data_IF_966519841025
#
_entry.id   IF_966519841025
#
_cell.length_a   1.000
_cell.length_b   1.000
_cell.length_c   1.000
_cell.angle_alpha   90.00
_cell.angle_beta   90.00
_cell.angle_gamma   90.00
#
_symmetry.space_group_name_H-M   'P 1'
#
loop_
_entity.id
_entity.type
_entity.pdbx_description
1 polymer ?
#
# COMPACT_ATOMS: atom_id res chain seq x y z
N UNK A 1 0.12 32.34 -0.97
CA UNK A 1 -0.38 30.56 -0.20
C UNK A 1 0.54 30.78 0.95
N UNK A 2 0.14 30.64 2.21
CA UNK A 2 0.85 30.32 3.65
C UNK A 2 1.51 29.37 4.00
N UNK A 3 3.00 29.94 3.92
CA UNK A 3 3.32 28.17 4.64
C UNK A 3 2.69 27.31 5.45
N UNK A 4 1.70 27.92 6.46
CA UNK A 4 1.43 27.26 7.57
C UNK A 4 0.13 25.79 6.53
N UNK A 5 -0.24 26.57 5.48
CA UNK A 5 -1.54 25.12 5.19
C UNK A 5 -0.92 24.11 4.61
N UNK A 6 0.38 24.13 3.78
CA UNK A 6 1.27 23.42 3.07
C UNK A 6 1.66 22.18 4.16
N UNK A 7 2.12 22.88 5.21
CA UNK A 7 2.16 21.54 6.64
C UNK A 7 1.14 20.81 7.30
N UNK A 8 -0.26 21.57 7.22
CA UNK A 8 -1.00 21.11 7.85
C UNK A 8 -1.57 19.98 6.60
N UNK A 9 -1.51 20.35 5.64
CA UNK A 9 -2.09 19.33 4.28
C UNK A 9 -1.05 18.45 4.34
N UNK A 10 0.19 18.44 4.60
CA UNK A 10 1.41 17.16 5.07
C UNK A 10 1.45 16.20 5.89
N UNK A 11 0.94 16.86 7.34
CA UNK A 11 0.61 16.26 8.04
C UNK A 11 -0.53 15.46 8.41
N UNK A 12 -1.72 15.85 7.60
CA UNK A 12 -2.72 14.45 7.35
C UNK A 12 -2.75 13.57 6.62
N UNK A 13 -1.47 14.01 5.19
CA UNK A 13 -1.49 12.70 4.46
C UNK A 13 -0.43 11.75 5.30
N UNK A 14 0.70 12.50 6.25
CA UNK A 14 1.64 11.37 6.44
C UNK A 14 0.81 10.79 7.65
N UNK A 15 -0.48 11.73 8.33
CA UNK A 15 -1.19 10.68 9.41
C UNK A 15 -1.60 9.34 8.98
N UNK A 16 -2.40 9.29 7.83
CA UNK A 16 -2.51 8.46 6.68
C UNK A 16 -1.93 7.66 7.02
N UNK A 17 -0.83 7.98 6.15
CA UNK A 17 0.69 6.91 5.46
C UNK A 17 0.61 6.28 6.73
N UNK A 18 0.98 6.81 8.10
CA UNK A 18 1.44 6.32 9.23
C UNK A 18 -0.15 5.19 10.07
N UNK A 19 -1.13 5.27 9.93
CA UNK A 19 -2.19 4.94 10.19
C UNK A 19 -2.05 3.78 9.80
N UNK A 20 -1.93 3.78 8.34
CA UNK A 20 -2.50 2.30 7.29
C UNK A 20 -0.94 1.70 7.60
N UNK A 21 0.11 2.29 7.31
CA UNK A 21 1.52 0.94 8.49
C UNK A 21 1.04 0.38 8.97
N UNK A 22 0.31 1.26 10.60
CA UNK A 22 -0.13 1.07 11.57
C UNK A 22 -1.31 0.02 11.35
N UNK A 23 -2.44 -0.34 10.62
CA UNK A 23 -3.28 -1.31 10.32
C UNK A 23 -2.60 -2.54 9.87
N UNK A 24 -1.50 -2.53 9.12
CA UNK A 24 -0.40 -3.69 8.58
C UNK A 24 0.17 -4.15 9.86
N UNK A 25 0.71 -3.75 10.90
CA UNK A 25 1.20 -4.03 12.29
C UNK A 25 0.19 -4.69 12.52
N UNK A 26 -0.78 -3.89 12.83
CA UNK A 26 -2.08 -4.71 13.43
C UNK A 26 -2.41 -6.03 13.03
N UNK A 27 -2.69 -6.39 11.78
CA UNK A 27 -2.84 -7.72 11.33
C UNK A 27 -1.54 -8.71 11.66
N UNK A 28 -0.31 -8.22 11.86
CA UNK A 28 0.68 -8.56 12.23
C UNK A 28 0.64 -9.53 13.51
N UNK A 29 0.19 -8.32 14.48
CA UNK A 29 -0.37 -8.76 15.69
C UNK A 29 -1.05 -9.76 15.80
N UNK A 30 -2.25 -9.60 15.12
CA UNK A 30 -3.13 -10.42 15.34
C UNK A 30 -2.83 -12.09 14.82
N UNK A 31 -1.95 -12.10 13.69
CA UNK A 31 -1.32 -12.98 13.72
C UNK A 31 -0.72 -13.72 14.58
N UNK A 32 0.45 -13.07 14.99
CA UNK A 32 1.33 -13.21 16.09
C UNK A 32 0.55 -13.67 17.84
N UNK A 33 -0.73 -13.30 17.94
CA UNK A 33 -1.56 -13.77 18.95
C UNK A 33 -2.43 -15.10 18.38
N UNK A 34 -2.95 -15.09 17.64
CA UNK A 34 -3.45 -16.20 16.65
C UNK A 34 -2.52 -17.84 16.81
N UNK A 35 -1.41 -17.56 16.01
CA UNK A 35 -0.23 -18.59 16.31
C UNK A 35 0.35 -18.57 17.79
N UNK A 36 0.70 -17.50 18.35
CA UNK A 36 0.83 -18.41 20.19
C UNK A 36 -0.63 -19.01 20.73
N UNK A 37 -1.73 -18.66 20.47
CA UNK A 37 -2.89 -19.14 21.14
C UNK A 37 -3.33 -20.63 20.76
N UNK A 38 -3.19 -20.50 19.73
CA UNK A 38 -3.85 -22.21 18.84
C UNK A 38 -2.52 -22.96 18.28
N UNK A 39 -1.35 -22.59 18.41
CA UNK A 39 0.03 -23.62 18.63
C UNK A 39 -0.13 -24.82 19.36
N UNK A 40 -0.28 -26.14 17.83
CA UNK A 40 0.14 -25.77 16.67
C UNK A 40 -1.13 -26.09 15.92
N UNK A 41 -1.08 -24.44 14.77
CA UNK A 41 -2.78 -24.34 14.39
C UNK A 41 -2.43 -24.90 12.81
N UNK A 42 -3.15 -25.95 12.51
CA UNK A 42 -3.19 -26.57 11.16
C UNK A 42 -3.92 -26.02 10.40
N UNK A 43 -4.32 -24.69 10.36
CA UNK A 43 -5.14 -23.71 9.79
C UNK A 43 -6.52 -24.45 9.42
N UNK A 44 -7.48 -23.17 9.38
CA UNK A 44 -8.70 -23.56 9.51
C UNK A 44 -9.24 -24.25 8.32
N UNK A 45 -8.69 -24.51 7.49
CA UNK A 45 -9.31 -25.30 5.86
C UNK A 45 -8.55 -27.04 6.48
N UNK A 46 -7.49 -26.88 7.18
CA UNK A 46 -7.03 -28.20 6.96
C UNK A 46 -6.05 -28.46 5.08
N UNK A 47 -5.65 -27.46 4.87
CA UNK A 47 -5.44 -28.23 3.78
C UNK A 47 -3.52 -29.25 3.79
N UNK A 48 -4.15 -29.72 2.32
CA UNK A 48 -2.91 -30.40 2.38
C UNK A 48 -1.71 -29.59 1.59
N UNK A 49 -0.31 -29.97 1.72
CA UNK A 49 0.74 -29.24 1.57
C UNK A 49 0.55 -28.92 0.01
N UNK A 50 0.29 -29.71 -0.59
CA UNK A 50 -0.06 -29.32 -2.33
C UNK A 50 -0.89 -28.29 -2.43
N UNK A 51 -2.07 -28.30 -1.56
CA UNK A 51 -2.90 -26.93 -1.91
C UNK A 51 -2.88 -26.02 -1.27
N UNK A 52 -2.06 -25.69 -0.32
CA UNK A 52 -1.23 -24.42 0.61
C UNK A 52 -0.80 -23.79 -0.16
N UNK A 53 0.49 -24.88 -1.15
CA UNK A 53 1.23 -24.52 -2.05
C UNK A 53 0.70 -23.61 -3.55
N UNK A 54 -0.30 -24.54 -3.55
CA UNK A 54 -1.16 -23.73 -5.25
C UNK A 54 -2.05 -22.28 -4.58
N UNK A 55 -2.25 -22.37 -3.35
CA UNK A 55 -3.28 -21.52 -2.95
C UNK A 55 -2.33 -19.95 -2.79
N UNK A 56 -1.16 -20.27 -2.73
CA UNK A 56 -0.04 -19.47 -2.37
C UNK A 56 0.24 -18.76 -3.82
N UNK A 57 0.48 -19.53 -4.93
CA UNK A 57 1.08 -18.84 -6.00
C UNK A 57 -0.30 -18.09 -6.28
N UNK A 58 -1.40 -18.59 -6.39
CA UNK A 58 -2.42 -17.66 -6.70
C UNK A 58 -2.44 -16.75 -6.29
N UNK A 59 -2.65 -16.50 -4.81
CA UNK A 59 -2.53 -15.18 -3.72
C UNK A 59 -1.58 -14.49 -4.24
N UNK A 60 -0.06 -14.79 -4.34
CA UNK A 60 0.76 -14.03 -4.90
C UNK A 60 0.36 -13.89 -6.43
N UNK A 61 0.19 -14.25 -7.10
CA UNK A 61 -0.45 -13.81 -8.61
C UNK A 61 -1.55 -12.76 -8.47
N UNK A 62 -2.36 -12.97 -7.66
CA UNK A 62 -3.46 -11.71 -7.74
C UNK A 62 -2.61 -10.49 -6.72
N UNK A 63 -1.70 -10.56 -5.97
CA UNK A 63 -0.97 -9.31 -5.36
C UNK A 63 0.01 -8.64 -6.61
N UNK A 64 0.45 -9.74 -7.41
CA UNK A 64 1.07 -9.12 -8.61
C UNK A 64 0.36 -8.12 -9.73
N UNK A 65 -1.06 -9.13 -10.00
CA UNK A 65 -1.48 -8.77 -10.82
C UNK A 65 -2.49 -7.60 -10.13
N UNK A 66 -2.68 -6.77 -9.07
CA UNK A 66 -2.85 -5.93 -8.32
C UNK A 66 -1.77 -4.31 -8.85
N UNK A 67 -0.53 -4.80 -8.90
CA UNK A 67 0.46 -4.15 -9.40
C UNK A 67 0.45 -3.54 -10.47
N UNK A 68 -0.11 -4.71 -11.47
CA UNK A 68 -0.20 -3.91 -12.84
C UNK A 68 -1.11 -3.53 -13.01
N UNK A 69 -2.31 -3.57 -12.12
CA UNK A 69 -3.71 -2.96 -12.37
C UNK A 69 -3.34 -1.23 -12.28
N UNK A 70 -2.93 -0.83 -11.08
CA UNK A 70 -2.16 0.10 -10.36
C UNK A 70 -1.53 0.70 -11.80
N UNK A 71 -0.51 0.30 -12.55
CA UNK A 71 0.19 0.55 -13.77
C UNK A 71 -0.35 1.18 -14.74
N UNK A 72 -1.24 0.13 -14.99
CA UNK A 72 -2.30 0.49 -16.30
C UNK A 72 -3.21 2.08 -15.70
N UNK A 73 -3.87 1.59 -14.64
CA UNK A 73 -4.30 2.66 -14.21
C UNK A 73 -3.84 3.73 -14.37
N UNK A 74 -2.65 3.94 -14.13
CA UNK A 74 -1.36 5.24 -14.04
C UNK A 74 -1.24 5.59 -15.84
N UNK A 75 -1.13 4.88 -16.51
CA UNK A 75 -0.63 4.35 -17.98
C UNK A 75 -1.57 5.04 -18.85
N UNK A 76 -3.56 4.99 -18.53
CA UNK A 76 -4.23 5.07 -19.09
C UNK A 76 -5.18 6.66 -18.66
N UNK A 77 -4.83 6.60 -17.06
CA UNK A 77 -5.17 8.15 -17.13
C UNK A 77 -4.27 9.35 -16.59
N UNK A 78 -2.83 8.90 -17.31
CA UNK A 78 -2.19 10.20 -17.22
C UNK A 78 -2.05 11.19 -16.22
N UNK A 79 -1.10 11.11 -15.30
CA UNK A 79 -1.41 11.93 -14.30
C UNK A 79 -0.49 12.79 -14.23
N UNK A 80 -0.98 14.29 -15.20
CA UNK A 80 -0.41 15.24 -14.76
C UNK A 80 -0.85 16.64 -14.05
N UNK A 81 -2.08 15.40 -12.97
CA UNK A 81 -2.33 17.11 -12.19
C UNK A 81 -2.34 16.79 -10.91
N UNK A 82 -2.33 17.78 -9.30
CA UNK A 82 -2.25 17.51 -8.28
C UNK A 82 -3.54 16.47 -7.84
N UNK A 83 -4.73 16.71 -8.30
CA UNK A 83 -6.06 15.45 -7.62
C UNK A 83 -5.36 14.41 -8.06
N UNK A 84 -5.10 13.98 -9.19
CA UNK A 84 -4.60 12.55 -9.63
C UNK A 84 -3.19 11.89 -8.77
N UNK A 85 -2.68 12.85 -8.26
CA UNK A 85 -1.65 12.15 -7.56
C UNK A 85 -2.09 11.90 -5.81
N UNK A 86 -3.16 12.38 -5.44
CA UNK A 86 -3.88 12.05 -4.65
C UNK A 86 -4.78 10.60 -4.77
N UNK A 87 -5.27 9.97 -5.92
CA UNK A 87 -6.19 9.39 -6.07
C UNK A 87 -5.26 8.06 -6.44
N UNK A 88 -3.73 8.16 -6.69
CA UNK A 88 -2.81 7.36 -7.16
C UNK A 88 -1.87 6.72 -5.87
N UNK A 89 -2.03 7.94 -4.73
CA UNK A 89 -1.63 7.39 -3.53
C UNK A 89 -2.84 6.72 -2.62
N UNK A 90 -4.52 6.76 -2.93
CA UNK A 90 -5.35 6.09 -2.28
C UNK A 90 -5.66 5.14 -3.17
N UNK A 91 -5.17 4.67 -4.33
CA UNK A 91 -5.08 3.21 -5.26
C UNK A 91 -3.96 2.16 -4.71
N UNK A 92 -2.85 3.11 -4.30
CA UNK A 92 -1.89 2.32 -4.13
C UNK A 92 -1.88 1.73 -2.31
N UNK A 93 -2.98 2.73 -1.38
CA UNK A 93 -3.25 2.12 -0.17
C UNK A 93 -4.07 0.87 0.01
N UNK A 94 -5.20 1.29 -1.11
CA UNK A 94 -5.99 0.48 -1.20
C UNK A 94 -5.45 -1.18 -1.14
N UNK A 95 -4.61 -0.92 -2.20
CA UNK A 95 -3.52 -2.20 -2.95
C UNK A 95 -3.04 -2.78 -1.91
N UNK A 96 -2.33 -2.39 -0.82
CA UNK A 96 -1.23 -2.36 0.18
C UNK A 96 -2.12 -3.00 1.11
N UNK A 97 -3.05 -2.33 1.41
CA UNK A 97 -4.15 -3.15 2.76
C UNK A 97 -4.83 -4.47 1.66
N UNK A 98 -5.12 -4.59 0.25
CA UNK A 98 -5.50 -5.72 0.06
C UNK A 98 -4.73 -6.70 -0.15
N UNK A 99 -3.03 -6.53 -0.18
CA UNK A 99 -2.07 -7.48 -0.06
C UNK A 99 -2.04 -7.98 1.42
N UNK A 100 -2.00 -7.23 2.52
CA UNK A 100 -2.01 -7.62 3.88
C UNK A 100 -3.37 -8.61 4.28
N UNK A 101 -4.65 -8.10 3.47
CA UNK A 101 -5.64 -8.89 3.85
C UNK A 101 -4.98 -10.31 3.07
N UNK A 102 -4.56 -10.33 1.81
CA UNK A 102 -4.75 -11.74 1.67
C UNK A 102 -3.68 -12.58 2.28
N UNK A 103 -2.80 -11.74 2.90
CA UNK A 103 -1.82 -12.42 4.01
C UNK A 103 -2.30 -12.89 4.60
N UNK A 104 -3.16 -12.24 5.64
CA UNK A 104 -3.76 -12.87 6.97
C UNK A 104 -4.73 -14.00 6.22
N UNK A 105 -5.76 -13.70 5.28
CA UNK A 105 -6.43 -14.89 4.46
C UNK A 105 -5.76 -15.97 4.69
N UNK A 106 -4.51 -16.23 4.26
CA UNK A 106 -3.77 -17.23 3.79
C UNK A 106 -3.14 -17.65 4.94
N UNK A 107 -3.05 -17.41 6.34
CA UNK A 107 -2.25 -17.48 7.20
C UNK A 107 -3.46 -18.38 7.93
N UNK A 108 -4.63 -17.35 8.41
CA UNK A 108 -6.26 -18.32 8.62
C UNK A 108 -6.17 -19.43 7.75
N UNK A 109 -6.20 -19.92 6.85
CA UNK A 109 -6.33 -21.20 5.61
C UNK A 109 -5.02 -22.17 5.69
N UNK A 110 -3.78 -21.86 5.69
CA UNK A 110 -2.76 -22.87 5.45
C UNK A 110 -2.01 -22.86 6.49
N UNK A 111 -2.38 -21.76 7.69
CA UNK A 111 -2.07 -21.94 9.18
C UNK A 111 -0.22 -21.84 9.65
N UNK A 112 0.13 -21.37 8.12
CA UNK A 112 1.68 -20.85 8.24
C UNK A 112 1.89 -19.45 7.89
N UNK A 113 2.84 -19.01 9.06
CA UNK A 113 2.88 -17.59 9.65
C UNK A 113 3.81 -17.20 8.91
N UNK A 114 4.65 -18.21 7.84
CA UNK A 114 5.65 -17.40 7.16
C UNK A 114 5.21 -16.73 6.14
N UNK A 115 4.48 -17.36 5.18
CA UNK A 115 3.54 -16.92 4.06
C UNK A 115 3.03 -15.32 4.68
N UNK A 116 1.97 -15.52 5.60
CA UNK A 116 1.51 -14.21 5.98
C UNK A 116 2.90 -12.91 6.12
N UNK A 117 4.36 -12.91 6.90
CA UNK A 117 5.44 -12.64 6.42
C UNK A 117 5.68 -11.58 5.55
N UNK A 118 5.53 -12.62 4.58
CA UNK A 118 5.94 -12.46 2.87
C UNK A 118 5.14 -11.62 2.56
N UNK A 119 3.57 -11.83 2.72
CA UNK A 119 2.39 -10.66 2.19
C UNK A 119 2.38 -9.71 2.72
N UNK A 120 2.93 -9.36 4.27
CA UNK A 120 3.24 -8.12 5.06
C UNK A 120 4.50 -7.34 4.46
N UNK A 121 5.59 -7.95 3.89
CA UNK A 121 6.70 -7.51 3.51
C UNK A 121 6.30 -6.89 2.48
N UNK A 122 5.90 -7.66 1.39
CA UNK A 122 5.06 -7.01 0.17
C UNK A 122 4.56 -5.82 0.46
N UNK A 123 3.83 -5.61 1.22
CA UNK A 123 2.77 -4.47 1.39
C UNK A 123 3.60 -4.04 1.76
N UNK A 124 4.47 -3.43 2.68
CA UNK A 124 5.53 -2.57 3.27
C UNK A 124 5.69 -2.14 2.14
N UNK A 125 6.54 -3.44 1.03
CA UNK A 125 7.30 -2.20 0.27
C UNK A 125 6.33 -2.68 -0.79
N UNK A 126 5.35 -2.41 -1.43
CA UNK A 126 4.35 -1.16 -1.97
C UNK A 126 4.37 0.61 -1.47
N UNK A 127 4.21 -0.03 -0.49
CA UNK A 127 4.36 1.52 1.21
C UNK A 127 5.28 2.48 0.06
N UNK A 128 6.79 2.02 0.64
CA UNK A 128 8.04 2.37 0.73
C UNK A 128 7.98 3.21 -1.03
N UNK A 129 7.54 2.04 -2.10
CA UNK A 129 7.73 2.38 -3.47
C UNK A 129 6.67 3.42 -3.80
N UNK A 130 5.60 3.76 -3.51
CA UNK A 130 4.75 4.05 -3.75
C UNK A 130 4.36 5.46 -2.98
N UNK A 131 5.00 5.69 -1.90
CA UNK A 131 5.20 6.50 -0.62
C UNK A 131 5.36 7.98 -1.70
N UNK A 132 4.37 8.87 -1.88
CA UNK A 132 4.30 9.48 -2.91
C UNK A 132 5.40 10.64 -1.80
N UNK A 133 6.83 10.67 -2.77
CA UNK A 133 7.62 11.88 -2.16
C UNK A 133 7.33 12.99 -2.40
N UNK A 134 7.25 13.96 -0.97
CA UNK A 134 6.94 15.27 -1.34
C UNK A 134 8.02 16.12 -2.31
N UNK A 135 9.29 15.85 -3.13
CA UNK A 135 9.56 16.28 -4.19
C UNK A 135 8.55 16.44 -5.45
N UNK A 136 7.54 15.87 -5.20
CA UNK A 136 7.03 16.13 -7.41
C UNK A 136 5.49 17.23 -6.84
N UNK A 137 5.25 17.55 -5.31
CA UNK A 137 4.45 18.78 -5.05
C UNK A 137 5.14 20.13 -5.25
N UNK A 138 6.61 20.12 -4.28
CA UNK A 138 7.18 21.56 -4.60
C UNK A 138 7.61 21.80 -6.00
N UNK A 139 8.15 20.49 -6.84
CA UNK A 139 8.18 20.95 -7.88
C UNK A 139 7.01 21.63 -9.09
N UNK A 140 5.90 20.91 -9.12
CA UNK A 140 4.70 21.20 -9.67
C UNK A 140 3.79 22.45 -8.89
N UNK A 141 3.93 22.77 -7.78
CA UNK A 141 3.52 24.21 -7.22
C UNK A 141 4.96 25.58 -6.79
N UNK A 142 5.79 25.53 -7.76
CA UNK A 142 6.77 26.41 -8.15
C UNK A 142 6.58 26.76 -9.73
N UNK A 143 6.49 25.34 -10.27
CA UNK A 143 5.98 25.88 -11.87
C UNK A 143 5.05 26.81 -12.43
N UNK A 144 3.76 27.36 -11.58
CA UNK A 144 2.83 28.56 -11.89
C UNK A 144 3.58 29.41 -12.01
N UNK A 145 4.24 29.75 -10.79
CA UNK A 145 4.47 30.86 -10.20
C UNK A 145 5.91 31.51 -11.05
N UNK A 146 6.66 30.81 -12.19
CA UNK A 146 7.39 31.14 -12.97
C UNK A 146 7.25 31.79 -14.15
N UNK A 147 5.97 31.50 -14.75
CA UNK A 147 5.56 31.72 -16.03
C UNK A 147 4.54 33.49 -16.19
N UNK A 148 4.35 33.68 -14.86
CA UNK A 148 3.63 34.95 -14.63
C UNK A 148 4.11 36.88 -14.86
N UNK A 149 5.70 36.83 -14.76
CA UNK A 149 6.32 37.88 -14.78
C UNK A 149 7.29 38.17 -15.79
N UNK A 150 7.09 38.27 -17.22
CA UNK A 150 8.01 38.77 -17.86
C UNK A 150 7.04 39.32 -19.05
N UNK A 151 5.71 40.10 -18.99
CA UNK A 151 5.28 40.84 -19.87
C UNK A 151 4.77 41.90 -19.85
N UNK A 152 5.56 43.07 -19.22
CA UNK A 152 5.34 44.81 -18.84
C UNK A 152 6.69 45.13 -18.46
N UNK A 153 7.92 45.93 -18.90
CA UNK A 153 8.04 46.81 -19.35
C UNK A 153 9.37 47.13 -20.38
#
# INVERSE_FOLDING_TARGET
MGEPEIKIRYLKVNFIGLAMIGSVFLCALVVEILKRTLAPFPGLAGLTPAQAQNLKYFFVALALADFFLIKFLQKILGFGSAQQLIRAAIISYALSESVAVLGLVLFLMAGNAMDFYTFMFLSLFYFWFFFPRIKDWEVKLQAPSARGGNLTN
#
